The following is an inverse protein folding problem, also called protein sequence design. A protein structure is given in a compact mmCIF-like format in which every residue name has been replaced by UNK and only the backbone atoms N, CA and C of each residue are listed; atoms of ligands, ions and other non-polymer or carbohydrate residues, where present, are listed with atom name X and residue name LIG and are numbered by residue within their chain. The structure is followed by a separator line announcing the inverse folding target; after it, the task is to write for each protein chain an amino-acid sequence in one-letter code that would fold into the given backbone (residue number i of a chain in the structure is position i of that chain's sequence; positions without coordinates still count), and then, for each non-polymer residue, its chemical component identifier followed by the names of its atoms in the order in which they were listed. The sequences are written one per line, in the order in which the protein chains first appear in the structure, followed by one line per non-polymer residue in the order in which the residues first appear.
data_IF_199894090086
#
_entry.id   IF_199894090086
#
_cell.length_a   1.000
_cell.length_b   1.000
_cell.length_c   1.000
_cell.angle_alpha   90.00
_cell.angle_beta   90.00
_cell.angle_gamma   90.00
#
_symmetry.space_group_name_H-M   'P 1'
#
loop_
_entity.id
_entity.type
_entity.pdbx_description
1 polymer ?
#
# COMPACT_ATOMS: atom_id res chain seq x y z
N UNK A 1 -24.43 -4.37 8.70
CA UNK A 1 -23.72 -3.23 7.32
C UNK A 1 -22.29 -2.65 8.01
N UNK A 2 -20.85 -3.01 7.03
CA UNK A 2 -19.55 -2.97 7.01
C UNK A 2 -19.76 -1.28 6.83
N UNK A 3 -19.43 -0.29 7.55
CA UNK A 3 -19.11 1.08 6.90
C UNK A 3 -17.96 1.17 6.25
N UNK A 4 -17.80 0.58 4.74
CA UNK A 4 -16.55 0.41 4.09
C UNK A 4 -15.25 1.70 4.02
N UNK A 5 -15.78 3.02 4.45
CA UNK A 5 -15.26 4.16 4.74
C UNK A 5 -14.47 4.02 5.73
N UNK A 6 -15.12 3.57 6.73
CA UNK A 6 -14.19 3.27 8.26
C UNK A 6 -13.40 2.63 8.35
N UNK A 7 -13.38 1.53 7.20
CA UNK A 7 -12.91 0.37 7.12
C UNK A 7 -11.63 0.42 6.65
N UNK A 8 -11.72 1.57 5.39
CA UNK A 8 -10.15 1.89 4.87
C UNK A 8 -9.63 3.23 5.74
N UNK A 9 -10.46 3.79 6.62
CA UNK A 9 -9.44 5.03 7.27
C UNK A 9 -8.97 4.33 8.80
N UNK A 10 -9.81 3.11 8.78
CA UNK A 10 -9.00 2.30 10.45
C UNK A 10 -8.20 1.21 9.94
N UNK A 11 -7.91 0.90 8.48
CA UNK A 11 -6.52 0.37 8.00
C UNK A 11 -5.84 1.20 8.11
N UNK A 12 -5.66 2.09 7.57
CA UNK A 12 -4.47 3.36 7.30
C UNK A 12 -3.63 4.02 8.88
N UNK A 13 -5.04 3.83 9.57
CA UNK A 13 -4.32 4.08 10.89
C UNK A 13 -3.85 3.26 11.25
N UNK A 14 -4.53 1.82 11.58
CA UNK A 14 -3.81 0.81 11.87
C UNK A 14 -2.56 0.60 11.72
N UNK A 15 -2.12 0.65 10.43
CA UNK A 15 -0.76 0.37 9.36
C UNK A 15 -0.03 1.60 10.32
N UNK A 16 -0.26 2.93 10.13
CA UNK A 16 0.69 4.30 10.56
C UNK A 16 0.44 4.23 12.39
N UNK A 17 -0.33 3.19 13.11
CA UNK A 17 0.14 2.81 14.57
C UNK A 17 1.00 1.51 14.99
N UNK A 18 0.38 0.44 13.71
CA UNK A 18 1.40 -0.30 13.93
C UNK A 18 3.03 0.07 13.90
N UNK A 19 3.28 0.87 12.45
CA UNK A 19 4.75 1.91 12.31
C UNK A 19 5.33 2.48 13.62
N UNK A 20 4.49 2.86 13.98
CA UNK A 20 4.88 3.62 15.28
C UNK A 20 4.75 3.30 16.46
N UNK A 21 4.53 1.66 16.50
CA UNK A 21 5.35 1.23 17.75
C UNK A 21 6.32 1.19 18.50
N UNK A 22 6.21 1.83 19.35
CA UNK A 22 8.01 1.99 20.06
C UNK A 22 9.02 0.53 20.01
N UNK A 23 8.30 -0.26 20.21
CA UNK A 23 9.03 -1.45 20.29
C UNK A 23 9.04 -2.20 18.64
N UNK A 24 9.15 -1.20 18.00
CA UNK A 24 9.41 -1.18 16.81
C UNK A 24 10.53 0.12 15.35
N UNK A 25 11.63 0.02 15.00
CA UNK A 25 12.21 0.31 14.74
C UNK A 25 11.66 1.02 13.69
N UNK A 26 10.64 0.68 13.04
CA UNK A 26 10.16 0.60 11.94
C UNK A 26 9.88 2.21 11.24
N UNK A 27 9.14 3.19 12.19
CA UNK A 27 8.75 4.66 12.40
C UNK A 27 10.21 5.17 12.05
N UNK A 28 11.64 4.86 12.48
CA UNK A 28 12.21 5.53 12.25
C UNK A 28 12.91 5.22 10.89
N UNK A 29 12.76 3.82 10.45
CA UNK A 29 13.09 3.38 9.43
C UNK A 29 12.63 4.08 8.56
N UNK A 30 11.56 4.41 8.21
CA UNK A 30 10.41 5.38 7.32
C UNK A 30 10.72 6.16 7.13
N UNK A 31 11.57 6.74 8.17
CA UNK A 31 11.69 8.21 8.56
C UNK A 31 13.12 8.67 7.86
N UNK A 32 14.16 7.94 7.73
CA UNK A 32 15.35 8.16 7.26
C UNK A 32 15.57 7.40 6.21
N UNK A 33 14.96 6.19 5.60
CA UNK A 33 15.16 5.61 4.30
C UNK A 33 14.33 6.12 3.27
N UNK A 34 14.38 6.69 1.99
CA UNK A 34 13.16 7.16 0.77
C UNK A 34 12.75 5.82 0.31
N UNK A 35 13.23 4.79 0.24
CA UNK A 35 12.93 3.13 -0.33
C UNK A 35 11.66 2.95 0.52
N UNK A 36 12.10 2.68 1.88
CA UNK A 36 11.89 2.34 3.05
C UNK A 36 10.28 3.55 3.28
N UNK A 37 10.26 4.19 3.33
CA UNK A 37 9.16 5.42 2.89
C UNK A 37 8.12 4.67 1.55
N UNK A 38 8.70 4.99 0.95
CA UNK A 38 8.35 4.54 -0.53
C UNK A 38 7.28 3.27 -0.15
N UNK A 39 7.59 1.92 -0.26
CA UNK A 39 7.08 1.17 0.55
C UNK A 39 6.05 1.13 1.64
N UNK A 40 6.15 1.93 2.72
CA UNK A 40 5.03 2.34 3.24
C UNK A 40 3.75 3.55 2.66
N UNK A 41 4.06 4.10 1.46
CA UNK A 41 3.01 4.41 1.17
C UNK A 41 2.29 3.44 -0.01
N UNK A 42 3.04 2.61 -0.89
CA UNK A 42 2.45 1.69 -1.23
C UNK A 42 1.59 0.67 -0.69
N UNK A 43 1.82 0.02 0.40
CA UNK A 43 1.44 -0.64 1.58
C UNK A 43 0.03 0.42 1.49
N UNK A 44 -0.15 1.81 2.21
CA UNK A 44 -1.39 2.46 2.86
C UNK A 44 -2.17 2.81 1.26
N UNK A 45 -1.56 2.44 -0.11
CA UNK A 45 -2.16 2.64 -1.27
C UNK A 45 -3.34 1.55 -1.33
N UNK A 46 -2.99 0.16 -0.89
CA UNK A 46 -3.62 -1.35 -1.32
C UNK A 46 -4.96 -1.26 -1.55
N UNK A 47 -5.47 -0.48 -0.47
CA UNK A 47 -7.64 -0.67 -0.82
C UNK A 47 -7.55 0.22 -1.50
N UNK A 48 -7.09 0.54 -2.79
CA UNK A 48 -7.30 1.23 -4.01
C UNK A 48 -7.67 0.47 -4.91
N UNK A 49 -7.08 -0.69 -4.55
CA UNK A 49 -7.22 -1.96 -5.79
C UNK A 49 -8.22 -2.58 -5.47
N UNK A 50 -8.51 -3.65 -6.68
CA UNK A 50 -10.03 -4.25 -6.50
C UNK A 50 -9.05 -5.71 -5.25
N UNK A 51 -10.45 -5.91 -4.93
CA UNK A 51 -9.80 -7.06 -3.84
C UNK A 51 -9.49 -8.41 -4.54
N UNK A 52 -9.76 -8.72 -5.60
CA UNK A 52 -9.31 -9.31 -6.48
C UNK A 52 -9.32 -8.86 -8.32
N UNK A 53 -8.63 -9.64 -9.36
CA UNK A 53 -8.31 -9.35 -10.26
C UNK A 53 -9.26 -9.14 -11.31
N UNK A 54 -9.53 -7.96 -11.96
CA UNK A 54 -9.95 -7.84 -12.93
C UNK A 54 -9.73 -7.87 -14.42
N UNK A 55 -10.06 -9.48 -14.83
CA UNK A 55 -9.36 -9.64 -16.27
C UNK A 55 -7.89 -9.57 -16.26
N UNK A 56 -7.70 -9.39 -17.30
CA UNK A 56 -5.64 -8.53 -17.61
C UNK A 56 -5.37 -7.31 -17.31
N UNK A 57 -6.39 -6.22 -17.43
CA UNK A 57 -6.44 -5.17 -17.15
C UNK A 57 -6.42 -4.03 -15.84
N UNK A 58 -6.65 -4.85 -14.67
CA UNK A 58 -6.92 -4.19 -12.99
C UNK A 58 -6.35 -5.41 -12.04
N UNK A 59 -5.01 -4.93 -11.74
CA UNK A 59 -4.45 -5.77 -10.44
C UNK A 59 -5.60 -5.93 -9.23
N UNK A 60 -5.08 -7.00 -8.66
CA UNK A 60 -5.91 -7.01 -7.24
C UNK A 60 -4.63 -6.32 -6.11
N UNK A 61 -5.54 -5.95 -5.21
CA UNK A 61 -4.59 -6.05 -3.62
C UNK A 61 -3.51 -7.39 -4.01
N UNK A 62 -3.66 -8.10 -3.78
CA UNK A 62 -2.65 -9.31 -3.71
C UNK A 62 -1.68 -8.82 -4.77
N UNK A 63 -1.30 -8.70 -6.40
CA UNK A 63 -1.19 -8.24 -7.14
C UNK A 63 -0.14 -7.34 -6.80
N UNK A 64 -0.77 -5.88 -6.15
CA UNK A 64 -0.11 -4.65 -5.48
C UNK A 64 1.11 -5.24 -4.70
N UNK A 65 0.56 -6.17 -3.37
CA UNK A 65 1.70 -6.67 -2.92
C UNK A 65 2.62 -7.16 -2.81
N UNK A 66 2.57 -7.96 -4.05
CA UNK A 66 3.68 -9.08 -4.84
C UNK A 66 4.35 -7.97 -5.56
N UNK A 67 3.96 -6.62 -6.26
CA UNK A 67 4.51 -5.88 -6.53
C UNK A 67 5.65 -5.07 -5.83
N UNK A 68 4.91 -4.91 -4.14
CA UNK A 68 5.51 -3.88 -3.05
C UNK A 68 6.91 -5.57 -2.48
N UNK A 69 6.97 -6.18 -2.55
CA UNK A 69 7.51 -7.34 -2.35
C UNK A 69 8.82 -7.66 -2.98
N UNK A 70 8.40 -7.69 -4.58
CA UNK A 70 9.04 -7.46 -5.96
C UNK A 70 10.45 -6.33 -5.50
N UNK A 71 9.51 -5.07 -5.05
CA UNK A 71 10.55 -3.54 -5.26
C UNK A 71 11.55 -3.77 -4.40
N UNK A 72 11.16 -4.38 -2.51
CA UNK A 72 11.78 -4.50 -1.26
C UNK A 72 13.05 -5.51 -1.39
N UNK A 73 12.90 -6.29 -2.61
CA UNK A 73 14.01 -7.41 -2.83
C UNK A 73 14.58 -6.75 -3.68
N UNK A 74 14.63 -5.52 -4.24
CA UNK A 74 15.81 -4.66 -4.54
C UNK A 74 16.31 -4.26 -3.65
N UNK A 75 16.17 -4.14 -2.27
CA UNK A 75 17.42 -3.75 -1.31
C UNK A 75 16.92 -4.61 -0.47
N UNK A 76 18.45 -5.96 -0.20
CA UNK A 76 17.99 -7.31 0.74
C UNK A 76 18.06 -6.08 2.09
N UNK A 77 18.59 -5.31 2.63
CA UNK A 77 18.84 -4.71 3.55
C UNK A 77 17.28 -3.86 4.20
N UNK A 78 16.48 -3.69 3.14
CA UNK A 78 15.37 -3.45 3.68
C UNK A 78 14.25 -4.77 3.99
N UNK A 79 14.64 -5.34 3.12
CA UNK A 79 13.81 -6.83 3.15
C UNK A 79 14.03 -7.28 4.34
N UNK A 80 15.39 -7.61 5.16
CA UNK A 80 14.95 -7.82 6.30
C UNK A 80 14.34 -7.02 7.24
N UNK A 81 14.60 -5.68 7.25
CA UNK A 81 13.92 -4.93 8.11
C UNK A 81 12.31 -5.19 8.17
N UNK A 82 11.86 -4.65 7.05
CA UNK A 82 10.31 -4.91 6.49
C UNK A 82 9.77 -6.30 6.70
N UNK A 83 10.62 -7.84 6.87
CA UNK A 83 9.77 -8.85 6.32
C UNK A 83 8.59 -9.06 7.57
N UNK A 84 8.78 -8.84 8.81
CA UNK A 84 7.73 -8.95 10.14
C UNK A 84 6.77 -7.92 9.68
N UNK A 85 7.44 -6.61 9.26
CA UNK A 85 5.95 -5.90 9.17
C UNK A 85 5.13 -6.53 7.72
N UNK A 86 5.45 -6.84 6.78
CA UNK A 86 4.98 -7.14 5.58
C UNK A 86 4.33 -8.72 5.67
N UNK A 87 4.84 -9.70 6.25
CA UNK A 87 4.21 -10.81 6.07
C UNK A 87 3.61 -10.95 7.17
N UNK A 88 3.92 -11.01 8.38
CA UNK A 88 3.17 -11.11 9.52
C UNK A 88 2.26 -9.86 9.95
N UNK A 89 2.52 -8.79 9.65
CA UNK A 89 1.34 -7.99 9.49
C UNK A 89 0.48 -7.64 8.94
N UNK A 90 1.27 -7.27 7.99
CA UNK A 90 0.19 -6.63 6.21
C UNK A 90 -0.22 -7.96 5.93
N UNK A 91 0.63 -9.03 5.32
CA UNK A 91 -0.25 -10.02 4.82
C UNK A 91 -0.54 -10.82 5.42
N UNK A 92 -0.57 -11.61 6.71
CA UNK A 92 -1.08 -12.12 7.72
C UNK A 92 -2.54 -11.64 8.19
N UNK A 93 -2.40 -10.19 9.05
CA UNK A 93 -3.67 -9.90 9.51
C UNK A 93 -4.56 -9.30 8.39
N UNK A 94 -3.95 -8.51 7.44
CA UNK A 94 -4.79 -7.50 6.76
C UNK A 94 -5.57 -8.42 4.97
N UNK A 95 -4.87 -9.49 4.89
CA UNK A 95 -4.95 -10.43 3.63
C UNK A 95 -5.60 -11.65 4.41
N UNK A 96 -5.32 -11.67 5.22
CA UNK A 96 -5.65 -13.75 5.49
C UNK A 96 -6.95 -13.55 6.37
N UNK A 97 -6.56 -12.42 7.81
CA UNK A 97 -7.44 -12.59 8.80
C UNK A 97 -8.46 -11.98 8.42
N UNK A 98 -8.36 -10.49 7.58
CA UNK A 98 -9.91 -9.41 7.96
C UNK A 98 -9.95 -9.50 6.27
N UNK A 99 -9.27 -10.07 5.06
CA UNK A 99 -9.64 -10.24 3.77
C UNK A 99 -9.38 -8.81 2.95
N UNK A 100 -9.01 -9.02 1.89
CA UNK A 100 -8.89 -7.77 1.28
C UNK A 100 -10.34 -7.05 0.51
N UNK A 101 -11.41 -7.73 0.46
CA UNK A 101 -13.13 -6.62 0.58
C UNK A 101 -13.54 -6.39 1.48
N UNK A 102 -12.65 -6.77 2.85
CA UNK A 102 -13.09 -6.23 4.12
C UNK A 102 -12.52 -4.43 4.21
N UNK A 103 -11.36 -4.12 3.35
CA UNK A 103 -10.44 -3.05 3.42
C UNK A 103 -10.60 -2.26 2.12
N UNK A 104 -10.73 -2.93 1.03
CA UNK A 104 -10.79 -2.22 -0.46
C UNK A 104 -12.13 -1.54 -0.79
N UNK A 105 -12.04 0.37 -1.05
CA UNK A 105 -12.53 1.01 -1.62
C UNK A 105 -12.63 1.38 -3.02
N UNK A 106 -12.25 0.32 -3.66
CA UNK A 106 -12.27 0.23 -4.96
C UNK A 106 -13.85 0.15 -5.92
N UNK A 107 -13.87 1.03 -6.54
CA UNK A 107 -15.59 1.34 -7.36
C UNK A 107 -16.69 1.42 -5.93
N UNK A 108 -16.43 1.60 -4.91
CA UNK A 108 -17.48 2.82 -4.19
C UNK A 108 -17.35 3.94 -4.95
N UNK A 109 -18.93 4.22 -4.80
CA UNK A 109 -19.06 5.91 -5.09
C UNK A 109 -18.32 6.80 -4.26
N UNK A 110 -17.44 6.98 -4.40
CA UNK A 110 -16.76 8.23 -3.92
C UNK A 110 -16.93 9.77 -4.91
N UNK A 111 -17.86 10.11 -4.17
CA UNK A 111 -18.55 10.82 -4.60
C UNK A 111 -17.73 12.13 -3.68
N UNK A 112 -16.14 12.03 -4.28
CA UNK A 112 -15.50 13.17 -3.75
C UNK A 112 -13.93 13.01 -3.92
N UNK A 113 -13.65 13.47 -5.47
CA UNK A 113 -12.49 13.60 -6.09
C UNK A 113 -11.43 14.49 -5.39
N UNK A 114 -11.68 15.63 -4.48
CA UNK A 114 -11.24 15.83 -2.92
C UNK A 114 -10.60 15.21 -1.98
N UNK A 115 -11.04 13.90 -1.94
CA UNK A 115 -10.63 12.83 -0.41
C UNK A 115 -8.98 12.19 -1.37
N UNK A 116 -9.36 11.34 -2.82
CA UNK A 116 -7.86 11.37 -3.34
C UNK A 116 -7.30 12.10 -3.51
N UNK A 117 -7.55 13.41 -3.91
CA UNK A 117 -6.94 14.68 -4.24
C UNK A 117 -6.18 15.24 -2.99
N UNK A 118 -6.91 15.34 -2.03
CA UNK A 118 -6.08 15.78 -0.56
C UNK A 118 -5.12 14.87 -0.10
N UNK A 119 -5.68 13.55 -0.26
CA UNK A 119 -4.35 12.50 0.24
C UNK A 119 -3.38 12.48 -0.88
N UNK A 120 -3.38 12.38 -2.04
CA UNK A 120 -2.42 12.33 -3.55
C UNK A 120 -1.71 14.21 -3.10
N UNK A 121 -2.30 15.02 -2.31
CA UNK A 121 -1.58 15.78 -1.89
C UNK A 121 -0.99 16.12 -0.83
N UNK A 122 -1.38 15.31 0.36
CA UNK A 122 -0.66 15.01 1.31
C UNK A 122 0.18 14.17 1.64
N UNK A 123 0.34 13.05 0.43
CA UNK A 123 1.04 11.79 -0.05
C UNK A 123 2.29 13.08 -1.33
N UNK A 124 1.73 13.95 -2.15
CA UNK A 124 3.11 15.21 -2.09
C UNK A 124 3.48 15.89 -1.38
N UNK A 125 3.08 16.32 -0.17
CA UNK A 125 3.90 17.12 0.92
C UNK A 125 4.66 16.57 1.82
N UNK A 126 4.53 15.27 1.98
CA UNK A 126 5.43 13.80 2.50
C UNK A 126 6.73 13.62 1.52
N UNK A 127 6.28 13.83 0.30
CA UNK A 127 6.96 13.20 -0.88
C UNK A 127 7.95 14.71 -1.51
N UNK A 128 9.02 14.75 -1.84
CA UNK A 128 9.34 15.59 -2.76
C UNK A 128 8.87 14.69 -4.46
N UNK A 129 8.87 15.52 -5.07
CA UNK A 129 7.84 15.21 -6.56
C UNK A 129 8.77 13.93 -7.00
N UNK A 130 8.30 12.44 -7.26
CA UNK A 130 8.30 11.51 -7.88
C UNK A 130 7.82 10.15 -7.51
N UNK A 131 6.97 9.48 -8.21
CA UNK A 131 6.11 9.08 -8.84
C UNK A 131 4.96 8.90 -9.08
N UNK A 132 3.73 9.40 -9.63
CA UNK A 132 2.49 8.87 -9.68
C UNK A 132 2.42 7.72 -9.49
N UNK A 133 0.99 7.15 -9.04
CA UNK A 133 0.03 5.78 -9.53
C UNK A 133 0.27 4.76 -10.62
N UNK A 134 0.63 5.59 -11.43
CA UNK A 134 0.52 5.41 -12.97
C UNK A 134 1.81 4.73 -13.28
N UNK A 135 3.01 5.09 -12.63
CA UNK A 135 4.49 5.10 -12.97
C UNK A 135 4.68 3.09 -12.28
N UNK A 136 3.89 3.00 -11.82
CA UNK A 136 3.65 1.39 -10.68
C UNK A 136 2.88 0.26 -12.00
N UNK A 137 2.20 0.90 -12.84
CA UNK A 137 1.48 0.04 -14.10
C UNK A 137 2.23 0.09 -15.18
N UNK A 138 3.25 0.86 -15.39
CA UNK A 138 4.01 1.07 -16.48
C UNK A 138 5.07 -0.36 -16.55
N UNK A 139 5.37 -0.79 -15.90
CA UNK A 139 6.54 -2.11 -16.02
C UNK A 139 6.54 -3.33 -16.66
N UNK A 140 4.76 -3.50 -16.72
CA UNK A 140 4.43 -4.91 -17.74
C UNK A 140 4.27 -4.49 -18.78
N UNK A 141 5.08 -3.71 -19.67
CA UNK A 141 5.15 -3.24 -21.12
C UNK A 141 6.41 -3.50 -21.63
N UNK A 142 7.63 -4.39 -21.70
CA UNK A 142 8.32 -4.47 -22.06
C UNK A 142 9.07 -6.65 -21.66
N UNK A 143 8.51 -7.39 -22.16
CA UNK A 143 8.57 -8.40 -22.84
C UNK A 143 7.75 -8.76 -23.98
N UNK A 144 7.61 -8.31 -25.27
CA UNK A 144 7.33 -9.43 -26.43
C UNK A 144 8.60 -8.95 -27.83
N UNK A 145 9.21 -10.06 -27.71
CA UNK A 145 9.61 -10.71 -28.58
C UNK A 145 9.68 -11.60 -29.24
#
# INVERSE_FOLDING_TARGET
KVNIKGCYFHYCQAVIRYARNKRSNLFQLFKADNNAARVLRMILALPYLPATQIGDVLPSMEDGFNSIVEYVNQFPYLALQLNQFMFNYIWGYWFITMGPAAVTVFNQDIRTNNYVESYHASLLRLIKPHPKVWEFLKKERKVIH
#
